data_IF_413284006809
#
_entry.id   IF_413284006809
#
_cell.length_a   1.000
_cell.length_b   1.000
_cell.length_c   1.000
_cell.angle_alpha   90.00
_cell.angle_beta   90.00
_cell.angle_gamma   90.00
#
_symmetry.space_group_name_H-M   'P 1'
#
loop_
_entity.id
_entity.type
_entity.pdbx_description
1 polymer ?
#
# COMPACT_ATOMS: atom_id res chain seq x y z
N UNK A 1 -27.31 -27.92 16.67
CA UNK A 1 -27.13 -26.32 16.83
C UNK A 1 -27.18 -25.56 15.44
N UNK A 2 -28.19 -24.71 15.16
CA UNK A 2 -28.66 -24.16 13.94
C UNK A 2 -26.92 -23.36 13.22
N UNK A 3 -26.84 -23.43 12.16
CA UNK A 3 -25.47 -23.09 12.09
C UNK A 3 -25.61 -21.37 12.21
N UNK A 4 -26.62 -21.01 11.85
CA UNK A 4 -26.76 -19.35 11.95
C UNK A 4 -26.96 -19.04 13.43
N UNK A 5 -27.18 -19.60 14.51
CA UNK A 5 -26.68 -19.34 15.84
C UNK A 5 -25.26 -19.46 16.77
N UNK A 6 -24.32 -20.38 15.69
CA UNK A 6 -22.86 -20.03 16.15
C UNK A 6 -22.62 -18.98 15.27
N UNK A 7 -23.18 -18.38 14.09
CA UNK A 7 -22.31 -17.49 13.69
C UNK A 7 -22.69 -16.00 14.27
N UNK A 8 -24.10 -16.32 14.35
CA UNK A 8 -24.69 -15.07 15.79
C UNK A 8 -23.37 -15.26 17.51
N UNK A 9 -23.32 -16.22 17.69
CA UNK A 9 -22.55 -16.18 18.76
C UNK A 9 -20.99 -15.37 18.33
N UNK A 10 -20.25 -16.25 17.60
CA UNK A 10 -19.35 -15.32 16.86
C UNK A 10 -18.82 -14.13 17.13
N UNK A 11 -20.53 -13.57 16.06
CA UNK A 11 -20.43 -11.76 16.27
C UNK A 11 -20.81 -10.99 17.65
N UNK A 12 -21.34 -11.71 18.17
CA UNK A 12 -21.40 -11.43 19.47
C UNK A 12 -20.47 -11.40 20.15
N UNK A 13 -19.10 -12.38 20.37
CA UNK A 13 -17.92 -12.62 21.50
C UNK A 13 -17.25 -11.53 19.93
N UNK A 14 -17.12 -10.96 19.09
CA UNK A 14 -16.31 -10.09 18.55
C UNK A 14 -16.92 -8.75 19.25
N UNK A 15 -18.21 -8.44 19.09
CA UNK A 15 -18.79 -7.15 19.46
C UNK A 15 -18.14 -6.66 21.46
N UNK A 16 -18.70 -7.95 21.95
CA UNK A 16 -17.81 -8.08 23.60
C UNK A 16 -16.51 -7.47 23.80
N UNK A 17 -15.93 -8.25 22.80
CA UNK A 17 -13.95 -7.23 22.52
C UNK A 17 -14.17 -6.04 21.98
N UNK A 18 -15.21 -5.25 21.90
CA UNK A 18 -15.14 -3.82 20.99
C UNK A 18 -14.31 -4.13 19.68
N UNK A 19 -14.38 -5.37 19.15
CA UNK A 19 -13.83 -5.47 17.63
C UNK A 19 -14.72 -5.39 16.27
N UNK A 20 -15.93 -4.84 16.49
CA UNK A 20 -17.26 -5.02 15.60
C UNK A 20 -16.47 -3.30 14.29
N UNK A 21 -16.63 -4.18 13.13
CA UNK A 21 -16.34 -3.50 12.15
C UNK A 21 -17.44 -2.85 11.53
N UNK A 22 -17.87 -1.52 10.83
CA UNK A 22 -18.93 -1.11 10.68
C UNK A 22 -18.22 -0.32 9.16
N UNK A 23 -19.00 -0.33 8.26
CA UNK A 23 -19.22 0.16 6.43
C UNK A 23 -19.21 1.45 6.86
N UNK A 24 -18.59 2.27 6.37
CA UNK A 24 -19.14 3.82 6.15
C UNK A 24 -19.75 4.14 4.97
N UNK A 25 -20.42 4.91 4.61
CA UNK A 25 -21.01 5.10 2.92
C UNK A 25 -21.05 6.56 2.72
N UNK A 26 -19.64 6.70 2.23
CA UNK A 26 -19.31 8.12 1.07
C UNK A 26 -20.23 8.41 0.00
N UNK A 27 -20.74 9.49 0.17
CA UNK A 27 -21.95 10.14 -1.08
C UNK A 27 -21.36 10.98 -1.89
N UNK A 28 -19.73 11.13 -1.68
CA UNK A 28 -19.06 12.31 -2.74
C UNK A 28 -17.97 11.69 -3.48
N UNK A 29 -17.20 12.24 -4.54
CA UNK A 29 -15.95 11.72 -5.03
C UNK A 29 -14.91 11.18 -3.75
N UNK A 30 -14.24 10.38 -3.78
CA UNK A 30 -12.57 10.59 -2.61
C UNK A 30 -11.97 11.94 -2.88
N UNK A 31 -12.12 13.12 -1.73
CA UNK A 31 -11.75 14.34 -1.63
C UNK A 31 -11.44 14.19 0.06
N UNK A 32 -10.43 15.48 0.18
CA UNK A 32 -10.50 15.44 1.87
C UNK A 32 -11.70 15.77 2.28
N UNK A 33 -12.24 17.22 1.91
CA UNK A 33 -13.83 17.10 2.21
C UNK A 33 -14.37 16.47 1.11
N UNK A 34 -15.87 15.44 2.39
CA UNK A 34 -16.72 14.54 1.38
C UNK A 34 -17.57 14.29 2.51
N UNK A 35 -19.14 13.91 1.89
CA UNK A 35 -20.02 13.66 2.63
C UNK A 35 -19.92 12.09 2.97
N UNK A 36 -19.99 11.86 4.20
CA UNK A 36 -19.53 10.05 4.88
C UNK A 36 -21.13 10.33 5.60
N UNK A 37 -22.12 9.43 5.29
CA UNK A 37 -22.95 8.76 6.15
C UNK A 37 -24.00 9.86 6.25
N UNK A 38 -24.50 11.00 4.99
CA UNK A 38 -25.07 12.21 5.28
C UNK A 38 -24.42 13.32 6.21
N UNK A 39 -23.01 13.39 6.04
CA UNK A 39 -22.48 14.08 7.37
C UNK A 39 -21.34 14.65 6.60
N UNK A 40 -20.89 16.59 6.06
CA UNK A 40 -19.85 16.85 5.86
C UNK A 40 -18.37 16.59 6.93
N UNK A 41 -17.63 15.71 6.16
CA UNK A 41 -16.46 15.83 6.86
C UNK A 41 -14.95 15.84 6.46
N UNK A 42 -14.65 16.01 7.30
CA UNK A 42 -12.83 16.47 6.41
C UNK A 42 -11.82 15.53 7.03
N UNK A 43 -12.18 14.63 6.10
CA UNK A 43 -11.26 12.98 5.74
C UNK A 43 -9.85 13.42 6.19
N UNK A 44 -8.60 12.72 7.68
CA UNK A 44 -7.47 12.00 7.41
C UNK A 44 -7.54 10.30 7.15
N UNK A 45 -8.24 9.72 6.41
CA UNK A 45 -8.26 8.63 5.98
C UNK A 45 -7.93 7.77 5.30
N UNK A 46 -8.12 8.41 3.78
CA UNK A 46 -7.62 7.87 2.50
C UNK A 46 -6.34 7.48 1.88
N UNK A 47 -5.53 6.93 1.12
CA UNK A 47 -4.46 6.69 0.60
C UNK A 47 -4.54 7.24 -0.80
N UNK A 48 -5.30 8.01 -1.11
CA UNK A 48 -5.18 8.67 -2.40
C UNK A 48 -4.38 10.08 -1.95
N UNK A 49 -2.86 9.26 -1.67
CA UNK A 49 -1.91 10.37 -0.91
C UNK A 49 -1.45 11.83 -2.35
N UNK A 50 -1.76 11.82 -3.53
CA UNK A 50 -1.18 12.70 -4.05
C UNK A 50 -2.52 13.26 -4.77
N UNK A 51 -3.57 13.48 -4.07
CA UNK A 51 -5.33 13.73 -4.51
C UNK A 51 -5.58 13.43 -5.92
N UNK A 52 -5.28 12.23 -6.52
CA UNK A 52 -5.44 12.07 -8.19
C UNK A 52 -7.00 11.25 -8.33
N UNK A 53 -7.63 10.70 -7.14
CA UNK A 53 -8.87 9.92 -7.29
C UNK A 53 -10.09 10.63 -7.86
N UNK A 54 -9.93 11.74 -7.96
CA UNK A 54 -10.86 12.87 -8.25
C UNK A 54 -10.32 13.77 -9.58
N UNK A 55 -9.39 13.35 -10.02
CA UNK A 55 -8.78 14.27 -11.05
C UNK A 55 -9.27 14.59 -12.19
N UNK A 56 -9.78 15.64 -12.64
CA UNK A 56 -10.62 15.66 -14.37
C UNK A 56 -9.67 14.97 -15.37
N UNK A 57 -8.43 14.98 -15.54
CA UNK A 57 -7.81 14.37 -16.25
C UNK A 57 -7.85 12.78 -16.50
N UNK A 58 -8.03 12.35 -15.69
CA UNK A 58 -8.02 10.87 -15.38
C UNK A 58 -9.22 10.22 -15.73
N UNK A 59 -10.26 11.27 -14.85
CA UNK A 59 -11.82 10.92 -15.23
C UNK A 59 -12.05 11.08 -16.73
N UNK A 60 -11.31 11.84 -17.69
CA UNK A 60 -11.51 11.97 -19.34
C UNK A 60 -11.08 11.03 -19.34
N UNK A 61 -10.12 10.02 -19.33
CA UNK A 61 -8.75 9.23 -20.01
C UNK A 61 -9.88 8.13 -19.97
N UNK A 62 -10.76 7.89 -18.41
CA UNK A 62 -11.29 6.70 -17.98
C UNK A 62 -12.80 6.50 -18.79
N UNK A 63 -13.21 7.78 -19.12
CA UNK A 63 -14.55 8.19 -19.94
C UNK A 63 -14.07 7.76 -21.69
N UNK A 64 -12.85 8.13 -21.98
CA UNK A 64 -12.04 7.63 -23.44
C UNK A 64 -11.54 6.32 -23.46
N UNK A 65 -11.27 5.57 -22.47
CA UNK A 65 -10.79 4.10 -22.38
C UNK A 65 -12.38 3.39 -22.25
N UNK A 66 -13.44 3.71 -22.03
CA UNK A 66 -14.40 3.26 -21.82
C UNK A 66 -15.28 2.89 -23.42
N UNK A 67 -15.09 4.44 -23.50
CA UNK A 67 -15.59 4.16 -25.36
C UNK A 67 -14.81 3.47 -26.38
N UNK A 68 -13.19 4.06 -26.08
CA UNK A 68 -12.68 2.64 -27.04
C UNK A 68 -12.72 1.31 -26.99
N UNK A 69 -12.46 0.79 -25.42
CA UNK A 69 -12.74 -0.67 -25.07
C UNK A 69 -13.22 -1.31 -24.66
N UNK A 70 -14.31 -0.57 -24.25
CA UNK A 70 -15.69 -1.02 -23.65
C UNK A 70 -15.75 -1.29 -21.78
N UNK A 71 -16.47 -1.58 -20.71
CA UNK A 71 -16.31 -2.01 -19.62
C UNK A 71 -16.07 -3.21 -18.98
N UNK A 72 -15.09 -4.05 -19.66
CA UNK A 72 -14.73 -4.93 -19.01
C UNK A 72 -14.38 -6.06 -20.35
N UNK A 73 -12.99 -6.99 -19.38
CA UNK A 73 -12.10 -7.54 -20.41
C UNK A 73 -12.97 -8.58 -21.24
N UNK A 74 -13.57 -9.27 -20.37
CA UNK A 74 -14.51 -10.67 -20.70
C UNK A 74 -13.97 -11.53 -20.73
N UNK A 75 -12.68 -12.23 -19.93
CA UNK A 75 -11.61 -13.32 -19.92
C UNK A 75 -10.72 -12.91 -19.01
N UNK A 76 -9.49 -14.14 -18.58
CA UNK A 76 -8.51 -14.03 -18.50
C UNK A 76 -7.11 -13.31 -19.32
N UNK A 77 -5.85 -12.60 -19.04
CA UNK A 77 -5.52 -12.36 -20.04
C UNK A 77 -4.77 -13.07 -20.77
N UNK A 78 -4.72 -14.56 -20.50
CA UNK A 78 -3.82 -15.27 -21.12
C UNK A 78 -4.91 -16.18 -22.25
N UNK A 79 -6.59 -15.60 -22.33
CA UNK A 79 -7.43 -16.26 -23.40
C UNK A 79 -7.81 -15.21 -24.19
N UNK A 80 -8.67 -14.30 -23.94
CA UNK A 80 -9.05 -13.16 -24.78
C UNK A 80 -8.70 -11.54 -23.77
N UNK A 81 -8.23 -11.66 -22.50
CA UNK A 81 -9.06 -10.20 -21.52
C UNK A 81 -7.58 -9.48 -21.78
N UNK A 82 -6.41 -9.75 -22.59
CA UNK A 82 -5.37 -9.02 -22.69
C UNK A 82 -5.30 -7.73 -23.49
N UNK A 83 -5.63 -6.67 -23.76
CA UNK A 83 -5.87 -6.01 -24.55
C UNK A 83 -4.65 -4.88 -24.97
N UNK A 84 -5.07 -4.10 -25.90
CA UNK A 84 -4.23 -2.56 -26.31
C UNK A 84 -3.54 -2.13 -25.00
N UNK A 85 -4.62 -1.40 -24.38
CA UNK A 85 -5.01 -0.57 -23.04
C UNK A 85 -3.55 -1.11 -22.22
N UNK A 86 -3.59 -2.34 -21.83
CA UNK A 86 -2.92 -3.28 -20.89
C UNK A 86 -1.70 -3.46 -21.34
N UNK A 87 -1.47 -3.63 -22.16
CA UNK A 87 0.39 -3.76 -23.57
C UNK A 87 0.61 -2.36 -23.24
N UNK A 88 -0.06 -1.20 -23.44
CA UNK A 88 0.90 0.13 -23.63
C UNK A 88 1.29 0.35 -22.14
N UNK A 89 0.09 0.03 -20.98
CA UNK A 89 0.18 0.50 -19.58
C UNK A 89 1.48 -0.19 -18.96
N UNK A 90 1.52 -1.24 -19.35
CA UNK A 90 2.76 -2.44 -18.99
C UNK A 90 4.18 -1.71 -19.61
N UNK A 91 4.20 -1.67 -20.85
CA UNK A 91 5.09 -0.89 -21.47
C UNK A 91 5.49 0.50 -20.85
N UNK A 92 4.93 1.37 -20.49
CA UNK A 92 4.68 2.46 -20.09
C UNK A 92 5.42 2.12 -18.72
N UNK A 93 4.80 1.29 -17.70
CA UNK A 93 5.58 1.06 -16.49
C UNK A 93 6.59 0.73 -16.72
N UNK A 94 6.86 -0.37 -17.57
CA UNK A 94 8.24 -0.73 -17.19
C UNK A 94 9.51 -0.01 -17.73
N UNK A 95 9.13 1.47 -18.94
CA UNK A 95 9.63 2.38 -18.97
C UNK A 95 9.89 3.39 -17.88
N UNK A 96 9.05 3.41 -17.27
CA UNK A 96 9.10 4.20 -15.60
C UNK A 96 9.89 3.54 -14.85
N UNK A 97 10.02 2.32 -14.83
CA UNK A 97 11.01 1.65 -13.58
C UNK A 97 12.45 0.97 -14.40
N UNK A 98 12.34 1.32 -15.50
CA UNK A 98 13.83 1.32 -16.24
C UNK A 98 15.26 1.64 -15.51
N UNK A 99 15.32 2.51 -14.83
CA UNK A 99 16.19 3.12 -14.10
C UNK A 99 17.07 2.23 -13.12
N UNK A 100 16.07 1.41 -12.43
CA UNK A 100 16.01 0.86 -10.97
C UNK A 100 16.02 -0.68 -11.64
N UNK A 101 15.76 -1.43 -12.61
CA UNK A 101 15.69 -2.62 -12.35
C UNK A 101 16.48 -2.95 -14.48
N UNK A 102 17.48 -3.45 -14.19
CA UNK A 102 18.23 -3.81 -15.65
C UNK A 102 16.87 -4.72 -16.57
N UNK A 103 16.97 -4.42 -17.82
CA UNK A 103 15.78 -5.06 -18.63
C UNK A 103 14.74 -5.74 -18.09
N UNK A 104 13.88 -4.51 -17.32
CA UNK A 104 12.63 -4.82 -16.90
C UNK A 104 11.55 -4.76 -17.52
N UNK A 105 10.64 -5.65 -17.12
CA UNK A 105 9.08 -5.85 -17.81
C UNK A 105 8.55 -5.72 -16.68
N UNK A 106 6.81 -5.49 -17.04
CA UNK A 106 5.77 -5.44 -16.35
C UNK A 106 4.53 -6.03 -16.55
N UNK A 107 3.76 -6.61 -15.23
CA UNK A 107 2.61 -6.95 -15.49
C UNK A 107 1.49 -6.48 -14.70
N UNK A 108 0.18 -6.04 -15.02
CA UNK A 108 -0.61 -5.56 -14.91
C UNK A 108 -1.97 -6.72 -14.03
N UNK A 109 -1.99 -6.29 -12.98
CA UNK A 109 -3.03 -7.10 -12.02
C UNK A 109 -4.17 -6.36 -11.47
N UNK A 110 -5.43 -6.58 -11.35
CA UNK A 110 -6.75 -6.11 -10.43
C UNK A 110 -6.30 -5.13 -9.11
N UNK A 111 -5.01 -5.98 -8.21
CA UNK A 111 -5.21 -5.07 -7.00
C UNK A 111 -3.91 -5.45 -6.45
N UNK A 112 -3.34 -4.76 -5.89
CA UNK A 112 -1.62 -5.29 -5.11
C UNK A 112 -1.50 -6.39 -4.08
N UNK A 113 -2.77 -6.78 -3.77
CA UNK A 113 -3.27 -8.08 -2.70
C UNK A 113 -2.62 -9.34 -3.84
N UNK A 114 -3.23 -9.52 -4.98
CA UNK A 114 -3.37 -10.53 -5.84
C UNK A 114 -2.17 -10.26 -6.68
N UNK A 115 -1.25 -9.07 -6.51
CA UNK A 115 0.07 -9.29 -7.21
C UNK A 115 0.74 -9.70 -5.89
N UNK A 116 0.67 -9.50 -5.09
CA UNK A 116 1.79 -10.21 -3.56
C UNK A 116 1.38 -11.65 -3.70
N UNK A 117 0.22 -11.69 -4.28
CA UNK A 117 0.04 -13.53 -4.01
C UNK A 117 0.86 -14.34 -5.20
N UNK A 118 0.59 -13.39 -6.31
CA UNK A 118 1.16 -13.72 -7.82
C UNK A 118 2.67 -14.04 -7.86
N UNK A 119 3.49 -13.08 -7.29
CA UNK A 119 4.98 -13.20 -6.55
C UNK A 119 5.30 -14.26 -6.45
N UNK A 120 4.97 -14.19 -5.09
CA UNK A 120 5.28 -15.15 -4.07
C UNK A 120 5.12 -16.59 -4.25
N UNK A 121 3.94 -16.79 -4.99
CA UNK A 121 3.44 -18.03 -4.97
C UNK A 121 4.25 -18.97 -6.15
N UNK A 122 4.78 -18.21 -7.20
CA UNK A 122 5.25 -18.17 -8.29
C UNK A 122 6.68 -18.29 -8.13
N UNK A 123 7.38 -17.03 -7.44
CA UNK A 123 8.43 -17.74 -6.90
C UNK A 123 8.99 -18.84 -6.14
N UNK A 124 8.12 -18.93 -5.42
CA UNK A 124 7.96 -20.08 -3.84
C UNK A 124 7.37 -20.93 -4.15
N UNK A 125 7.50 -21.42 -5.52
CA UNK A 125 6.66 -22.46 -6.12
C UNK A 125 7.42 -24.00 -5.92
N UNK A 126 8.70 -23.97 -5.69
CA UNK A 126 9.64 -25.02 -5.22
C UNK A 126 9.85 -25.57 -3.45
N UNK A 127 10.06 -26.73 -3.17
CA UNK A 127 9.94 -27.03 -1.57
C UNK A 127 11.07 -26.50 -0.89
N UNK A 128 11.94 -26.35 -1.98
CA UNK A 128 13.66 -25.87 -1.18
C UNK A 128 13.78 -24.51 -1.79
N UNK A 129 12.60 -23.70 -1.83
CA UNK A 129 13.20 -22.20 -1.61
C UNK A 129 12.57 -21.87 -0.70
N UNK A 130 13.04 -21.05 0.25
CA UNK A 130 13.19 -20.07 1.12
C UNK A 130 12.21 -18.85 1.24
N UNK A 131 11.61 -18.69 2.02
CA UNK A 131 11.05 -16.83 2.50
C UNK A 131 11.33 -16.27 3.60
N UNK A 132 12.03 -15.31 3.19
CA UNK A 132 12.47 -14.48 4.53
C UNK A 132 11.21 -13.55 4.55
N UNK A 133 10.53 -13.51 5.90
CA UNK A 133 9.44 -12.39 5.86
C UNK A 133 9.47 -11.13 6.45
N UNK A 134 9.95 -10.36 6.60
CA UNK A 134 9.57 -9.24 7.04
C UNK A 134 8.09 -9.17 8.77
N UNK A 135 8.64 -8.86 9.93
CA UNK A 135 7.33 -9.31 10.98
C UNK A 135 6.30 -8.58 10.28
N UNK A 136 6.79 -7.54 10.30
CA UNK A 136 5.37 -6.42 9.82
C UNK A 136 4.66 -6.62 8.50
N UNK A 137 5.11 -7.21 7.30
CA UNK A 137 4.67 -7.22 6.78
C UNK A 137 2.84 -7.24 6.16
N UNK A 138 2.28 -6.50 5.15
CA UNK A 138 1.37 -6.78 4.65
C UNK A 138 0.57 -7.70 4.99
N UNK A 139 -0.47 -7.99 5.06
CA UNK A 139 -1.39 -9.20 5.01
C UNK A 139 -1.16 -10.42 3.51
N UNK A 140 -1.47 -9.52 2.57
CA UNK A 140 -1.41 -10.25 1.20
C UNK A 140 0.03 -11.11 0.66
N UNK A 141 1.34 -10.65 1.72
CA UNK A 141 2.45 -10.91 1.79
C UNK A 141 2.83 -11.85 3.06
N UNK A 142 2.22 -12.17 3.92
CA UNK A 142 1.72 -13.42 5.17
C UNK A 142 0.87 -14.29 4.30
N UNK A 143 0.07 -14.08 3.42
CA UNK A 143 -0.63 -14.87 2.95
C UNK A 143 -0.10 -15.22 1.70
N UNK A 144 0.93 -14.71 0.64
CA UNK A 144 1.33 -15.35 -0.12
C UNK A 144 2.64 -15.99 -0.21
N UNK A 145 3.08 -15.91 1.10
CA UNK A 145 4.00 -16.65 1.42
C UNK A 145 3.52 -17.73 2.21
N UNK A 146 2.29 -18.23 2.66
CA UNK A 146 1.27 -19.46 3.23
C UNK A 146 0.53 -20.20 1.57
N UNK A 147 0.69 -19.29 0.61
CA UNK A 147 0.43 -20.00 -0.39
C UNK A 147 1.10 -21.06 -0.97
N UNK A 148 2.56 -19.79 -1.24
CA UNK A 148 4.03 -20.93 -1.71
C UNK A 148 3.95 -22.04 -1.07
N UNK A 149 5.10 -22.96 -1.86
CA UNK A 149 5.22 -24.00 -1.08
C UNK A 149 6.80 -23.88 -0.42
N UNK A 150 7.49 -22.89 -0.11
CA UNK A 150 8.37 -22.70 -0.34
C UNK A 150 8.38 -22.62 1.53
N UNK A 151 9.70 -22.63 2.50
CA UNK A 151 9.63 -22.67 3.66
C UNK A 151 9.73 -21.32 4.25
N UNK A 152 9.04 -20.68 4.92
CA UNK A 152 9.26 -19.50 5.51
C UNK A 152 9.87 -18.88 7.08
N UNK A 153 10.26 -18.03 6.96
CA UNK A 153 10.79 -18.03 8.18
C UNK A 153 10.71 -16.45 8.19
N UNK A 154 10.56 -16.06 9.82
CA UNK A 154 10.63 -14.50 9.69
C UNK A 154 11.65 -13.77 10.11
N UNK A 155 11.81 -12.68 10.20
CA UNK A 155 13.23 -11.58 10.81
C UNK A 155 12.15 -10.69 11.54
N UNK A 156 12.63 -10.00 12.74
CA UNK A 156 12.20 -8.89 13.04
C UNK A 156 11.97 -7.52 12.71
N UNK A 157 11.29 -6.80 13.05
CA UNK A 157 11.11 -5.95 11.94
C UNK A 157 12.32 -4.56 11.71
N UNK A 158 13.02 -4.37 10.72
CA UNK A 158 13.99 -3.73 10.57
C UNK A 158 15.30 -4.50 10.81
N UNK A 159 15.25 -5.83 11.37
CA UNK A 159 16.17 -6.22 11.77
C UNK A 159 17.76 -7.04 10.93
N UNK A 160 18.16 -6.15 10.15
CA UNK A 160 18.85 -6.56 8.96
C UNK A 160 20.15 -7.75 9.93
N UNK A 161 20.40 -7.42 11.31
CA UNK A 161 21.30 -8.80 11.36
C UNK A 161 20.91 -10.02 11.58
N UNK A 162 19.88 -10.19 11.89
CA UNK A 162 18.98 -11.17 11.83
C UNK A 162 19.05 -11.57 11.11
N UNK A 163 18.45 -10.79 9.78
CA UNK A 163 18.23 -11.60 8.17
C UNK A 163 19.29 -11.98 7.50
N UNK A 164 20.84 -11.15 8.13
CA UNK A 164 22.00 -11.95 7.35
C UNK A 164 22.17 -13.27 8.34
N UNK A 165 21.75 -13.22 9.26
CA UNK A 165 22.29 -14.83 9.75
C UNK A 165 21.51 -16.02 9.48
N UNK A 166 20.16 -15.52 9.00
CA UNK A 166 18.86 -16.40 8.83
C UNK A 166 19.82 -16.65 7.12
N UNK A 167 20.34 -16.24 6.05
CA UNK A 167 20.25 -16.03 4.98
C UNK A 167 21.55 -16.93 4.49
N UNK A 168 22.68 -16.09 5.58
CA UNK A 168 24.10 -17.23 5.99
C UNK A 168 24.13 -18.52 6.38
N UNK A 169 22.52 -18.70 6.96
CA UNK A 169 22.36 -20.50 7.69
C UNK A 169 21.21 -21.35 6.66
N UNK A 170 20.90 -20.99 5.80
CA UNK A 170 20.11 -21.33 4.57
C UNK A 170 20.94 -21.81 3.67
N UNK A 171 19.91 -22.90 3.44
CA UNK A 171 20.83 -24.12 2.19
C UNK A 171 20.00 -24.00 1.17
N UNK A 172 18.98 -23.59 0.88
CA UNK A 172 17.65 -23.17 0.06
C UNK A 172 18.15 -22.83 -1.54
N UNK A 173 17.75 -23.67 -2.47
CA UNK A 173 18.40 -23.13 -3.59
C UNK A 173 17.83 -21.18 -4.42
N UNK A 174 16.35 -21.27 -3.65
CA UNK A 174 15.90 -20.15 -3.99
C UNK A 174 15.60 -19.72 -2.79
N UNK A 175 16.02 -18.04 -2.65
CA UNK A 175 16.22 -17.63 -1.30
C UNK A 175 15.42 -16.17 -2.02
N UNK A 176 14.16 -15.78 -1.08
CA UNK A 176 13.16 -14.84 -1.45
C UNK A 176 12.75 -13.70 -0.07
N UNK A 177 13.59 -12.32 -0.25
CA UNK A 177 13.75 -12.15 0.53
C UNK A 177 12.31 -10.94 0.60
N UNK A 178 11.53 -10.07 1.46
CA UNK A 178 10.00 -9.92 1.41
C UNK A 178 9.79 -8.84 2.71
N UNK A 179 9.66 -7.90 1.79
CA UNK A 179 9.61 -6.90 2.78
C UNK A 179 8.21 -5.47 2.00
N UNK A 180 7.21 -4.91 2.92
CA UNK A 180 6.86 -3.44 2.76
C UNK A 180 8.34 -2.41 3.05
N UNK A 181 8.03 -1.42 1.70
CA UNK A 181 8.99 -0.41 1.63
C UNK A 181 8.69 0.64 2.98
N UNK A 182 7.28 0.93 2.75
CA UNK A 182 6.70 1.97 4.20
C UNK A 182 5.93 0.84 4.78
N UNK A 183 5.63 0.79 5.68
CA UNK A 183 5.08 0.25 6.59
C UNK A 183 3.34 1.07 6.70
N UNK A 184 2.94 0.20 6.81
CA UNK A 184 0.96 0.84 6.21
C UNK A 184 0.90 1.24 7.73
N UNK A 185 0.62 0.97 8.75
CA UNK A 185 0.37 1.27 10.27
C UNK A 185 1.42 2.12 10.81
N UNK A 186 2.46 2.03 10.88
CA UNK A 186 3.58 2.87 11.72
C UNK A 186 4.63 4.20 10.75
N UNK A 187 4.19 3.88 9.26
CA UNK A 187 4.89 5.14 8.49
C UNK A 187 6.43 5.13 7.96
N UNK A 188 6.60 4.34 8.91
CA UNK A 188 8.47 4.00 8.59
C UNK A 188 8.92 3.68 7.26
N UNK A 189 10.22 3.66 7.13
CA UNK A 189 10.72 3.07 6.10
C UNK A 189 11.36 1.40 6.05
N UNK A 190 11.46 0.67 5.58
CA UNK A 190 11.91 -0.42 5.34
C UNK A 190 14.12 -0.17 5.02
N UNK A 191 14.92 -0.29 5.48
CA UNK A 191 16.19 -0.38 5.17
C UNK A 191 17.02 -0.92 3.95
N UNK A 192 16.21 -0.32 3.07
CA UNK A 192 16.46 -1.20 1.66
C UNK A 192 17.41 -1.31 1.22
N UNK A 193 18.43 0.06 1.57
CA UNK A 193 19.90 -0.45 0.74
C UNK A 193 20.66 -1.62 1.60
N UNK A 194 20.48 -1.91 2.81
CA UNK A 194 20.88 -2.95 3.24
C UNK A 194 20.46 -4.00 3.43
N UNK A 195 19.09 -4.11 2.94
CA UNK A 195 18.27 -5.71 2.25
C UNK A 195 18.86 -6.17 1.27
N UNK A 196 18.79 -4.94 -0.01
CA UNK A 196 19.14 -5.51 -1.36
C UNK A 196 20.87 -5.82 -1.29
N UNK A 197 21.54 -5.04 -0.58
CA UNK A 197 23.32 -5.57 -0.10
C UNK A 197 23.15 -7.58 -0.08
N UNK A 198 22.58 -7.43 1.24
CA UNK A 198 22.23 -9.00 1.89
C UNK A 198 21.81 -9.87 0.48
N UNK A 199 20.84 -9.44 -0.16
CA UNK A 199 20.44 -10.30 -1.20
C UNK A 199 21.26 -10.62 -2.38
N UNK A 200 21.66 -9.15 -2.72
CA UNK A 200 23.09 -9.66 -4.19
C UNK A 200 23.99 -10.15 -3.16
N UNK A 201 24.45 -10.58 -2.07
CA UNK A 201 25.72 -11.35 -1.37
C UNK A 201 25.18 -12.74 -1.36
N UNK A 202 23.97 -12.97 -1.04
CA UNK A 202 23.69 -14.11 -1.14
C UNK A 202 23.09 -15.10 -2.17
N UNK A 203 22.15 -14.15 -3.05
CA UNK A 203 21.77 -14.91 -4.40
C UNK A 203 20.43 -14.81 -3.84
N UNK A 204 19.80 -14.30 -3.51
CA UNK A 204 18.44 -13.93 -3.22
C UNK A 204 17.74 -12.76 -3.91
N UNK A 205 16.65 -13.27 -3.78
CA UNK A 205 15.18 -12.24 -4.90
C UNK A 205 14.86 -11.17 -3.34
N UNK A 206 14.66 -9.68 -4.11
CA UNK A 206 14.28 -8.77 -2.91
C UNK A 206 12.72 -8.38 -3.96
N UNK A 207 11.95 -9.05 -3.18
CA UNK A 207 10.47 -8.45 -3.42
C UNK A 207 9.91 -7.52 -2.45
N UNK A 208 10.04 -5.84 -3.23
CA UNK A 208 9.60 -5.35 -2.27
C UNK A 208 8.33 -4.86 -2.74
N UNK A 209 7.20 -4.17 -1.72
CA UNK A 209 5.76 -4.39 -1.81
C UNK A 209 5.53 -2.90 -1.68
N UNK A 210 5.82 -1.48 -2.54
CA UNK A 210 5.70 -0.44 -2.73
C UNK A 210 4.19 0.49 -2.84
N UNK A 211 3.86 -0.27 -2.35
CA UNK A 211 2.05 0.17 -2.15
C UNK A 211 2.13 1.16 -1.90
N UNK A 212 2.81 2.09 -0.31
CA UNK A 212 2.54 3.33 -0.19
C UNK A 212 3.91 4.39 -0.37
N UNK A 213 4.65 3.71 -1.48
CA UNK A 213 5.63 4.39 -1.65
C UNK A 213 5.75 4.81 -3.28
N UNK A 214 5.32 3.69 -4.24
CA UNK A 214 4.83 4.32 -5.55
C UNK A 214 4.04 5.82 -5.85
N UNK A 215 4.53 6.75 -6.49
CA UNK A 215 3.99 7.96 -6.37
C UNK A 215 4.83 9.06 -5.65
N UNK A 216 4.57 8.73 -4.26
CA UNK A 216 5.16 9.58 -3.30
C UNK A 216 6.90 9.75 -2.97
N UNK A 217 7.40 8.37 -2.78
CA UNK A 217 9.02 8.94 -2.78
C UNK A 217 9.12 9.23 -4.21
N UNK A 218 10.92 9.50 -4.38
CA UNK A 218 11.73 9.86 -5.34
C UNK A 218 11.30 11.12 -5.71
N UNK A 219 11.85 11.91 -6.71
CA UNK A 219 11.89 13.26 -7.23
C UNK A 219 10.73 13.08 -8.11
N UNK A 220 11.01 11.89 -9.25
CA UNK A 220 9.91 11.37 -10.39
C UNK A 220 8.59 10.35 -9.72
N UNK A 221 8.49 10.44 -8.50
CA UNK A 221 7.56 9.02 -7.62
C UNK A 221 7.83 7.56 -8.54
N UNK A 222 9.19 7.56 -8.57
CA UNK A 222 9.21 6.12 -9.05
C UNK A 222 8.86 5.38 -7.65
N UNK A 223 8.80 5.67 -6.13
CA UNK A 223 8.99 5.30 -5.19
C UNK A 223 10.11 4.79 -4.51
N UNK A 224 10.39 4.12 -3.49
CA UNK A 224 10.89 3.34 -2.57
C UNK A 224 12.53 3.28 -3.56
N UNK A 225 12.87 2.52 -4.54
CA UNK A 225 13.68 2.19 -5.55
C UNK A 225 14.61 3.64 -5.85
N UNK A 226 13.48 4.43 -6.32
CA UNK A 226 14.19 6.04 -6.62
C UNK A 226 15.01 6.57 -5.11
N UNK A 227 14.05 6.51 -4.08
CA UNK A 227 14.18 7.12 -3.12
C UNK A 227 15.69 6.98 -2.03
N UNK A 228 15.61 5.60 -2.78
CA UNK A 228 17.18 5.01 -2.05
C UNK A 228 18.40 4.98 -2.91
N UNK A 229 18.15 5.42 -4.28
CA UNK A 229 18.98 5.29 -5.52
C UNK A 229 19.25 3.98 -5.43
N UNK A 230 18.34 2.56 -6.00
CA UNK A 230 18.93 1.21 -5.60
C UNK A 230 18.35 1.05 -7.33
N UNK A 231 19.27 0.23 -7.92
CA UNK A 231 19.41 -0.40 -9.01
C UNK A 231 20.10 -1.85 -8.99
N UNK A 232 19.40 -2.69 -9.50
CA UNK A 232 19.53 -4.55 -8.86
C UNK A 232 18.61 -5.09 -10.03
N UNK A 233 19.22 -6.42 -10.98
CA UNK A 233 18.46 -7.46 -11.43
C UNK A 233 17.54 -8.89 -10.29
N UNK A 234 17.94 -8.03 -9.43
CA UNK A 234 17.75 -8.95 -7.99
C UNK A 234 16.45 -8.47 -7.69
N UNK A 235 15.71 -7.14 -8.19
CA UNK A 235 14.43 -6.38 -7.60
C UNK A 235 13.33 -7.37 -8.23
N UNK A 236 12.23 -7.42 -7.12
CA UNK A 236 11.24 -7.70 -7.67
C UNK A 236 10.31 -6.49 -7.29
N UNK A 237 9.46 -5.75 -7.47
CA UNK A 237 9.10 -4.22 -7.06
C UNK A 237 7.67 -4.63 -7.35
N UNK A 238 6.18 -4.01 -6.40
CA UNK A 238 5.13 -4.60 -6.63
C UNK A 238 4.54 -2.84 -6.41
N UNK A 239 3.99 -2.19 -6.79
CA UNK A 239 3.20 -1.32 -6.96
C UNK A 239 2.06 -1.26 -7.26
N UNK A 240 1.36 -0.50 -6.38
CA UNK A 240 -0.45 -0.53 -6.06
C UNK A 240 -0.65 1.01 -7.01
N UNK A 241 -1.94 1.07 -7.59
CA UNK A 241 -2.68 1.74 -8.51
C UNK A 241 -3.92 2.51 -7.68
N UNK A 242 -4.37 1.89 -6.68
CA UNK A 242 -5.26 2.44 -5.97
C UNK A 242 -5.08 3.20 -4.91
N UNK A 243 -3.90 3.80 -4.63
CA UNK A 243 -3.51 4.63 -3.65
C UNK A 243 -3.27 6.02 -4.87
N UNK A 244 -1.84 6.54 -4.46
CA UNK A 244 -1.01 7.76 -5.18
C UNK A 244 -1.72 7.60 -6.94
N UNK A 245 -2.23 6.86 -7.18
CA UNK A 245 -1.90 7.00 -8.70
C UNK A 245 -3.88 7.17 -9.20
N UNK A 246 -4.50 7.56 -7.36
CA UNK A 246 -5.86 7.66 -7.64
C UNK A 246 -6.51 6.59 -8.64
N UNK A 247 -6.26 5.78 -9.07
CA UNK A 247 -7.39 4.60 -9.61
C UNK A 247 -7.85 3.17 -9.45
N UNK A 248 -7.00 2.38 -9.86
CA UNK A 248 -7.13 0.67 -9.41
C UNK A 248 -6.53 0.00 -10.58
N UNK A 249 -6.03 -1.46 -9.67
CA UNK A 249 -5.02 -2.12 -9.58
C UNK A 249 -3.78 -2.26 -8.86
N UNK A 250 -2.76 -2.87 -9.45
CA UNK A 250 -1.98 -3.04 -9.44
C UNK A 250 -0.74 -3.19 -10.47
N UNK A 251 0.57 -3.28 -10.26
CA UNK A 251 1.53 -4.06 -11.15
C UNK A 251 2.87 -4.39 -10.63
N UNK A 252 3.96 -5.57 -11.19
CA UNK A 252 4.73 -6.39 -10.57
C UNK A 252 5.81 -5.61 -11.96
N UNK A 253 6.73 -4.98 -11.34
CA UNK A 253 8.32 -4.53 -12.30
C UNK A 253 9.17 -5.39 -11.92
N UNK A 254 9.73 -6.38 -12.73
CA UNK A 254 10.86 -6.65 -12.15
C UNK A 254 11.80 -7.59 -14.01
N UNK A 255 12.81 -7.93 -13.60
CA UNK A 255 13.82 -8.91 -15.04
C UNK A 255 12.67 -9.47 -15.57
N UNK A 256 12.85 -9.20 -17.01
CA UNK A 256 11.64 -9.99 -18.09
C UNK A 256 11.66 -11.35 -17.97
N UNK A 257 12.82 -12.04 -17.44
CA UNK A 257 12.56 -13.50 -16.93
C UNK A 257 11.87 -13.92 -16.17
N UNK A 258 11.36 -12.95 -14.80
CA UNK A 258 11.00 -12.77 -13.56
C UNK A 258 9.26 -12.77 -14.29
N UNK A 259 8.93 -11.64 -14.79
CA UNK A 259 7.71 -11.32 -15.86
C UNK A 259 7.67 -12.41 -16.78
N UNK A 260 8.22 -13.10 -17.30
CA UNK A 260 8.02 -14.23 -18.26
C UNK A 260 7.54 -15.56 -17.13
N UNK A 261 8.09 -16.02 -15.92
CA UNK A 261 8.05 -17.17 -14.65
C UNK A 261 6.32 -16.78 -14.16
N UNK A 262 5.67 -15.30 -14.01
CA UNK A 262 5.17 -14.98 -13.59
C UNK A 262 3.41 -15.36 -14.52
N UNK A 263 4.04 -14.66 -15.49
CA UNK A 263 2.73 -15.59 -16.80
C UNK A 263 2.48 -17.01 -16.62
N UNK A 264 3.68 -17.62 -17.16
CA UNK A 264 3.71 -18.93 -16.87
C UNK A 264 2.70 -19.67 -15.98
N UNK A 265 2.99 -19.03 -14.13
CA UNK A 265 3.08 -19.74 -13.01
C UNK A 265 1.94 -19.22 -12.29
N UNK A 266 1.55 -18.05 -12.25
CA UNK A 266 1.43 -16.99 -11.22
C UNK A 266 -0.59 -17.37 -11.49
N UNK A 267 -0.79 -18.19 -10.56
CA UNK A 267 -2.59 -18.41 -10.64
C UNK A 267 -3.34 -17.39 -10.35
N UNK A 268 -3.14 -16.11 -9.55
CA UNK A 268 -4.03 -15.02 -9.77
C UNK A 268 -3.74 -14.23 -10.76
N UNK A 269 -2.78 -14.48 -11.61
CA UNK A 269 -2.96 -14.02 -13.15
C UNK A 269 -3.34 -14.87 -13.85
N UNK A 270 -3.12 -16.43 -14.13
CA UNK A 270 -3.61 -17.15 -14.97
C UNK A 270 -5.26 -17.58 -15.31
N UNK A 271 -5.88 -17.84 -13.94
CA UNK A 271 -7.26 -17.56 -14.03
C UNK A 271 -7.70 -16.67 -13.23
N UNK A 272 -7.60 -15.52 -13.62
CA UNK A 272 -8.91 -14.31 -12.76
C UNK A 272 -9.51 -13.53 -14.30
N UNK A 273 -10.44 -13.19 -14.62
CA UNK A 273 -10.67 -11.77 -15.61
C UNK A 273 -9.48 -10.95 -15.20
N UNK A 274 -8.95 -10.24 -16.53
CA UNK A 274 -8.20 -9.20 -16.63
C UNK A 274 -9.29 -7.80 -16.21
N UNK A 275 -8.31 -6.82 -15.69
CA UNK A 275 -8.77 -6.00 -15.21
C UNK A 275 -9.13 -4.71 -16.29
N UNK A 276 -10.35 -4.51 -16.23
CA UNK A 276 -11.34 -3.26 -17.30
C UNK A 276 -9.84 -2.56 -17.79
N UNK A 277 -10.08 -2.70 -19.35
CA UNK A 277 -9.04 -1.91 -20.16
C UNK A 277 -8.99 -0.56 -20.10
N UNK A 278 -10.30 0.07 -19.73
CA UNK A 278 -10.68 1.10 -19.76
C UNK A 278 -9.59 1.67 -18.12
N UNK A 279 -9.65 1.28 -16.98
CA UNK A 279 -8.50 1.18 -16.21
C UNK A 279 -6.96 1.55 -16.55
N UNK A 280 -6.63 0.27 -17.03
CA UNK A 280 -5.50 0.80 -17.69
C UNK A 280 -5.25 1.73 -18.68
N UNK A 281 -6.05 1.96 -19.11
CA UNK A 281 -6.10 3.64 -20.54
C UNK A 281 -5.87 4.89 -19.36
N UNK A 282 -6.82 5.14 -18.19
CA UNK A 282 -6.48 5.93 -17.67
C UNK A 282 -5.49 5.74 -16.53
N UNK A 283 -4.75 4.92 -16.46
CA UNK A 283 -3.73 4.95 -15.61
C UNK A 283 -2.08 5.51 -16.27
N UNK A 284 -2.23 5.46 -17.73
CA UNK A 284 -1.14 6.53 -18.68
C UNK A 284 -1.89 7.78 -17.80
N UNK A 285 -2.61 8.20 -18.34
CA UNK A 285 -2.39 9.38 -17.73
C UNK A 285 -1.90 9.93 -16.27
N UNK A 286 -2.44 8.86 -15.34
CA UNK A 286 -1.85 9.18 -14.17
C UNK A 286 -0.63 8.77 -13.72
N UNK A 287 0.10 8.08 -14.79
CA UNK A 287 1.90 8.29 -14.73
C UNK A 287 2.71 9.03 -15.22
N UNK A 288 2.06 9.89 -16.50
CA UNK A 288 1.97 11.16 -16.58
C UNK A 288 1.99 12.03 -15.83
N UNK A 289 1.12 11.77 -14.68
CA UNK A 289 0.97 13.11 -13.76
C UNK A 289 2.29 12.98 -12.81
N UNK A 290 2.08 11.80 -11.88
CA UNK A 290 2.92 11.28 -11.41
C UNK A 290 4.35 11.96 -11.77
N UNK A 291 4.76 11.28 -13.15
CA UNK A 291 6.65 11.59 -13.54
C UNK A 291 6.75 13.26 -13.86
N UNK A 292 5.22 13.73 -14.13
CA UNK A 292 5.18 15.14 -14.56
C UNK A 292 5.57 16.10 -13.50
N UNK A 293 5.85 17.40 -13.72
CA UNK A 293 6.16 18.68 -13.20
C UNK A 293 4.60 18.26 -12.03
N UNK A 294 3.48 18.44 -12.34
CA UNK A 294 2.08 18.40 -11.58
C UNK A 294 2.67 17.51 -10.52
N UNK A 295 2.69 16.28 -10.29
CA UNK A 295 3.38 15.13 -10.01
C UNK A 295 4.41 15.61 -8.61
N UNK A 296 5.30 16.47 -9.10
CA UNK A 296 6.66 16.91 -8.27
C UNK A 296 5.66 17.60 -7.31
N UNK A 297 4.98 18.94 -7.69
CA UNK A 297 4.47 19.58 -7.08
C UNK A 297 3.55 19.64 -5.97
N UNK A 298 3.11 18.12 -6.29
CA UNK A 298 1.78 17.88 -5.16
C UNK A 298 2.91 16.80 -4.16
N UNK A 299 3.91 15.99 -4.70
CA UNK A 299 4.69 15.83 -3.34
C UNK A 299 5.72 16.55 -2.52
N UNK A 300 5.90 17.80 -3.64
CA UNK A 300 6.55 18.99 -2.39
C UNK A 300 5.15 19.41 -1.47
N UNK A 301 4.45 19.37 -1.91
CA UNK A 301 2.81 20.10 -0.81
C UNK A 301 2.63 19.34 -0.12
N UNK A 302 2.52 17.61 -0.04
CA UNK A 302 2.53 16.75 0.77
C UNK A 302 3.45 16.86 1.70
N UNK A 303 4.81 17.05 1.29
CA UNK A 303 6.15 16.97 2.28
C UNK A 303 5.63 18.26 3.38
N UNK A 304 5.28 19.31 2.78
CA UNK A 304 4.99 20.59 3.47
C UNK A 304 4.54 20.34 4.39
N UNK A 305 3.22 20.08 4.51
CA UNK A 305 2.01 18.91 5.26
C UNK A 305 2.30 18.05 6.29
N UNK A 306 3.01 17.21 6.05
CA UNK A 306 3.38 16.41 6.91
C UNK A 306 4.69 17.09 7.64
N UNK A 307 5.43 18.10 7.28
CA UNK A 307 6.11 19.45 7.86
C UNK A 307 5.72 20.19 9.20
N UNK A 308 4.04 21.12 8.57
CA UNK A 308 3.74 21.51 9.32
C UNK A 308 3.21 20.69 10.74
N UNK A 309 2.27 19.22 9.91
CA UNK A 309 1.96 18.68 11.28
C UNK A 309 2.70 18.05 12.26
N UNK A 310 3.83 17.95 11.77
CA UNK A 310 5.34 17.39 12.64
C UNK A 310 5.80 18.91 13.57
N UNK A 311 5.55 19.62 13.04
CA UNK A 311 6.23 20.77 13.90
C UNK A 311 5.02 21.67 14.55
N UNK A 312 3.60 21.26 14.36
CA UNK A 312 2.53 21.46 15.29
C UNK A 312 1.90 20.77 16.58
N UNK A 313 2.22 19.39 15.83
CA UNK A 313 1.56 18.40 17.02
C UNK A 313 2.01 18.45 18.28
N UNK A 314 1.98 19.07 19.28
CA UNK A 314 2.14 18.65 20.85
C UNK A 314 1.32 17.57 21.24
N UNK A 315 2.34 16.42 21.79
CA UNK A 315 1.89 15.49 22.73
C UNK A 315 2.65 15.06 23.82
N UNK A 316 1.78 14.98 25.09
CA UNK A 316 2.55 14.94 26.61
C UNK A 316 2.54 13.48 26.36
N UNK A 317 1.52 12.24 26.30
CA UNK A 317 0.57 10.95 26.35
C UNK A 317 0.84 10.44 25.62
N UNK A 318 0.29 10.57 24.86
CA UNK A 318 0.22 9.65 23.49
C UNK A 318 1.97 9.62 22.16
N UNK A 319 2.16 9.05 22.05
CA UNK A 319 3.20 8.74 21.41
C UNK A 319 3.09 8.75 19.54
N UNK A 320 3.82 9.69 19.28
CA UNK A 320 3.75 9.61 17.56
C UNK A 320 5.18 9.34 17.16
N UNK A 321 5.54 7.76 16.55
CA UNK A 321 6.79 7.26 16.04
C UNK A 321 6.99 8.47 14.85
N UNK A 322 8.52 8.61 14.55
CA UNK A 322 8.84 9.23 13.33
C UNK A 322 8.51 8.64 11.97
N UNK A 323 7.68 9.77 11.11
CA UNK A 323 7.85 9.85 10.11
C UNK A 323 7.82 10.58 9.01
N UNK A 324 8.21 10.53 8.09
CA UNK A 324 8.49 11.28 7.24
C UNK A 324 7.94 11.00 5.69
N UNK A 325 6.69 9.93 6.02
CA UNK A 325 5.58 9.26 5.11
C UNK A 325 4.09 9.76 5.16
N UNK A 326 3.44 10.27 3.96
CA UNK A 326 2.28 10.97 4.47
C UNK A 326 1.25 10.18 5.91
N UNK A 327 1.37 8.38 5.90
CA UNK A 327 1.23 8.01 7.21
C UNK A 327 1.82 8.47 8.53
N UNK A 328 0.83 9.17 9.76
CA UNK A 328 1.18 9.48 10.71
C UNK A 328 0.81 9.13 11.60
N UNK A 329 1.30 8.12 12.29
CA UNK A 329 0.31 7.28 13.50
C UNK A 329 0.39 8.26 14.64
N UNK A 330 -0.74 8.22 15.59
CA UNK A 330 -0.76 8.58 16.99
C UNK A 330 -1.35 7.16 17.69
N UNK A 331 -0.31 6.79 18.38
CA UNK A 331 -0.48 5.38 19.35
C UNK A 331 -0.67 5.84 20.81
N UNK A 332 -1.74 5.50 20.96
CA UNK A 332 -2.63 5.67 22.85
C UNK A 332 -2.55 4.89 23.04
N UNK A 333 -2.67 3.43 23.21
CA UNK A 333 -2.42 2.28 23.88
C UNK A 333 -3.50 1.19 23.86
N UNK A 334 -4.71 2.19 24.81
CA UNK A 334 -5.46 1.06 24.87
C UNK A 334 -7.15 0.83 23.48
N UNK A 335 -7.37 0.51 23.58
CA UNK A 335 -8.59 -0.46 22.25
C UNK A 335 -9.49 1.03 22.35
N UNK A 336 -10.02 0.79 23.80
CA UNK A 336 -11.39 1.66 24.15
C UNK A 336 -11.52 3.48 23.99
N UNK A 337 -9.94 3.71 24.73
CA UNK A 337 -9.28 5.14 24.31
C UNK A 337 -9.17 5.38 22.70
N UNK A 338 -8.37 4.62 21.91
CA UNK A 338 -8.40 5.05 20.60
C UNK A 338 -9.70 5.03 20.31
N UNK A 339 -10.64 4.35 20.47
CA UNK A 339 -12.19 4.36 19.80
C UNK A 339 -13.33 5.45 20.17
N UNK A 340 -12.92 6.04 21.66
CA UNK A 340 -13.18 7.04 22.24
C UNK A 340 -12.70 8.53 21.80
N UNK A 341 -11.19 8.58 21.23
CA UNK A 341 -10.49 9.87 20.46
C UNK A 341 -10.73 9.75 19.31
N UNK A 342 -11.14 8.84 18.67
CA UNK A 342 -11.71 8.85 17.08
C UNK A 342 -13.16 9.38 16.92
N UNK A 343 -14.13 8.75 17.92
CA UNK A 343 -15.40 8.73 18.15
C UNK A 343 -15.13 10.43 18.36
N UNK A 344 -14.49 11.50 19.04
CA UNK A 344 -14.27 12.68 19.44
C UNK A 344 -13.98 13.53 18.48
N UNK A 345 -13.10 12.87 17.92
CA UNK A 345 -13.25 13.61 16.24
C UNK A 345 -14.18 13.51 15.39
N UNK A 346 -14.47 12.37 15.05
CA UNK A 346 -15.27 12.29 14.44
C UNK A 346 -16.81 13.45 14.79
N UNK A 347 -17.27 13.55 16.48
CA UNK A 347 -18.48 14.18 16.59
C UNK A 347 -17.95 15.82 16.10
N UNK A 348 -16.85 16.33 16.24
CA UNK A 348 -16.29 17.53 15.28
C UNK A 348 -15.75 17.42 13.77
N UNK A 349 -16.92 16.65 13.21
CA UNK A 349 -16.28 16.27 11.45
C UNK A 349 -15.44 15.97 10.95
N UNK A 350 -14.28 15.65 11.74
CA UNK A 350 -12.81 15.25 11.54
C UNK A 350 -12.64 13.44 11.18
N UNK A 351 -12.47 12.88 10.58
CA UNK A 351 -12.89 11.48 10.23
C UNK A 351 -10.88 10.72 9.93
N UNK A 352 -10.93 10.30 11.33
CA UNK A 352 -9.13 9.66 11.35
C UNK A 352 -9.67 8.43 12.29
N UNK A 353 -9.28 7.22 11.32
CA UNK A 353 -9.93 5.88 11.65
C UNK A 353 -8.66 5.48 13.24
N UNK A 354 -9.82 4.94 14.16
CA UNK A 354 -9.07 4.41 15.10
C UNK A 354 -8.31 2.70 14.52
N UNK A 355 -7.14 2.24 14.75
CA UNK A 355 -6.45 1.11 14.18
C UNK A 355 -6.18 0.19 15.73
N UNK A 356 -6.45 -0.86 15.78
CA UNK A 356 -6.78 -1.86 17.13
C UNK A 356 -6.10 -3.35 16.28
N UNK A 357 -5.77 -4.50 17.64
CA UNK A 357 -5.48 -5.55 17.01
C UNK A 357 -6.49 -6.10 16.58
N UNK A 358 -6.09 -7.09 15.09
CA UNK A 358 -5.38 -7.82 15.21
C UNK A 358 -4.48 -7.13 14.14
N UNK A 359 -4.72 -6.07 13.57
CA UNK A 359 -3.67 -4.87 12.51
C UNK A 359 -2.57 -4.28 13.00
N UNK A 360 -2.79 -4.51 14.66
CA UNK A 360 -1.79 -3.86 15.37
C UNK A 360 -1.41 -4.72 16.58
N UNK A 361 -0.27 -4.51 17.09
CA UNK A 361 0.52 -5.37 18.50
C UNK A 361 -0.86 -4.88 19.51
N UNK A 362 -0.83 -5.90 20.06
CA UNK A 362 -1.97 -5.30 21.50
C UNK A 362 -1.32 -4.29 22.40
N UNK A 363 -1.91 -3.59 22.54
CA UNK A 363 -1.87 -1.89 23.84
C UNK A 363 -0.95 -1.01 22.78
N UNK A 364 -0.86 -1.42 21.18
CA UNK A 364 -0.60 -0.43 20.67
C UNK A 364 -1.16 0.44 19.51
N UNK A 365 -3.06 0.56 20.26
CA UNK A 365 -4.13 0.82 19.36
C UNK A 365 -3.63 2.29 19.07
N UNK A 366 -4.25 2.58 17.89
CA UNK A 366 -3.71 4.09 17.36
C UNK A 366 -4.60 4.92 16.35
N UNK A 367 -4.46 6.28 16.48
CA UNK A 367 -5.02 7.29 15.05
C UNK A 367 -4.26 6.83 14.43
N UNK A 368 -4.59 6.61 13.01
CA UNK A 368 -3.86 6.59 11.76
C UNK A 368 -4.15 7.99 10.71
N UNK A 369 -3.81 8.55 11.19
CA UNK A 369 -4.02 9.86 10.51
C UNK A 369 -3.17 10.32 9.01
N UNK A 370 -3.74 10.31 7.72
CA UNK A 370 -2.94 10.00 6.47
C UNK A 370 -2.94 11.15 5.70
N UNK A 371 -2.48 11.93 5.60
CA UNK A 371 -2.47 13.09 4.54
C UNK A 371 -2.29 12.89 2.87
N UNK A 372 -3.27 13.79 2.13
CA UNK A 372 -3.08 13.35 1.01
C UNK A 372 -2.83 15.26 0.66
N UNK A 373 -1.96 15.21 -0.42
CA UNK A 373 -1.37 16.36 -1.40
C UNK A 373 -2.80 17.23 -1.61
N UNK A 374 -3.94 16.91 -1.56
CA UNK A 374 -5.53 17.89 -1.52
C UNK A 374 -5.77 18.07 -0.44
N UNK A 375 -5.03 18.06 0.95
CA UNK A 375 -5.56 18.93 2.13
C UNK A 375 -4.80 19.97 1.78
N UNK A 376 -5.41 21.53 2.80
CA UNK A 376 -5.03 22.40 2.64
C UNK A 376 -3.75 22.84 3.78
N UNK A 377 -3.09 23.95 4.31
CA UNK A 377 -2.24 23.57 5.61
C UNK A 377 -3.76 24.32 6.34
N UNK A 378 -4.81 25.02 6.01
CA UNK A 378 -5.57 25.27 7.09
C UNK A 378 -6.62 23.56 7.62
N UNK A 379 -6.48 23.16 6.70
CA UNK A 379 -6.65 21.49 7.02
C UNK A 379 -6.45 20.76 8.38
N UNK A 380 -4.88 20.81 8.10
CA UNK A 380 -3.85 20.11 8.88
C UNK A 380 -3.70 20.51 10.21
N UNK A 381 -3.77 22.15 10.24
CA UNK A 381 -3.88 22.71 11.47
C UNK A 381 -5.37 22.58 12.14
N UNK A 382 -6.33 22.83 11.74
CA UNK A 382 -8.05 22.30 12.01
C UNK A 382 -7.46 20.86 13.13
N UNK A 383 -6.90 19.98 12.14
CA UNK A 383 -6.72 18.62 12.82
C UNK A 383 -5.97 18.56 14.05
N UNK A 384 -4.93 19.46 13.93
CA UNK A 384 -3.49 19.69 15.18
C UNK A 384 -4.04 20.16 16.20
N UNK A 385 -4.79 21.04 15.94
CA UNK A 385 -5.86 22.38 16.85
C UNK A 385 -6.70 21.13 17.76
N UNK A 386 -7.74 20.37 17.14
CA UNK A 386 -8.31 18.92 17.63
C UNK A 386 -7.52 17.69 18.29
N UNK A 387 -6.57 17.42 17.74
CA UNK A 387 -5.58 16.00 18.39
C UNK A 387 -5.16 16.77 19.84
N UNK A 388 -4.32 18.29 19.65
CA UNK A 388 -3.68 18.96 20.92
C UNK A 388 -5.42 19.22 21.84
N UNK A 389 -6.06 19.14 21.59
CA UNK A 389 -7.54 19.77 22.47
C UNK A 389 -7.73 18.00 23.24
N UNK A 390 -7.66 17.06 22.79
CA UNK A 390 -8.32 15.92 22.93
C UNK A 390 -6.98 15.06 23.95
N UNK A 391 -5.88 15.35 23.63
CA UNK A 391 -4.76 15.10 24.15
C UNK A 391 -4.33 15.49 25.06
N UNK A 392 -4.92 16.48 25.87
CA UNK A 392 -4.54 17.87 26.87
C UNK A 392 -5.70 17.49 28.16
N UNK A 393 -6.84 16.51 27.35
CA UNK A 393 -8.42 16.83 28.14
C UNK A 393 -8.81 15.17 28.83
N UNK A 394 -7.88 14.50 27.89
CA UNK A 394 -7.77 13.23 28.37
C UNK A 394 -6.93 12.93 30.10
N UNK A 395 -8.22 11.75 30.44
CA UNK A 395 -7.94 11.72 32.04
C UNK A 395 -6.47 10.93 32.02
#
# INVERSE_FOLDING_TARGET
MHLIDTIERQLAAIDAQGLTRRRRTADTVCAPHQTVDGRAMLAFCSNDYLGLAAHPAIIAALQEGAALYGAGSGASHLVSGHGRAHVQFEERVAAFMAPHIPNVQALYLCTGYMANLAVLSALGADKDAMIFSEALNHASLIDGARLARAGVTVYAHGDVAMLASQLAASTASTRIVVTDSVFSMDGDLAPLPALLALCEQYGAWLVVDDAHGFGVLGDNGRGALEHFNLSSPHLVYVGTLGKAAGVGGAFIAAHASVIELLVQRARPYIYTTAAPPALAHALLTSLDIIGGAEGKARRGQLARLVEQLDSSLILKRWQRPASTTPIQPIIIGGNDDAMQAAAALHAQGLWVPAIRPPTVPANTARLRVTLSAAHTEHDVAHLVAAINTLEGNAP
#
